data_IF_352172116053
#
_entry.id   IF_352172116053
#
_cell.length_a   1.000
_cell.length_b   1.000
_cell.length_c   1.000
_cell.angle_alpha   90.00
_cell.angle_beta   90.00
_cell.angle_gamma   90.00
#
_symmetry.space_group_name_H-M   'P 1'
#
loop_
_entity.id
_entity.type
_entity.pdbx_description
1 polymer ?
#
# COMPACT_ATOMS: atom_id res chain seq x y z
N UNK A 1 -12.51 -17.46 9.58
CA UNK A 1 -12.22 -17.64 11.11
C UNK A 1 -13.79 -18.07 11.87
N UNK A 2 -13.29 -19.10 12.45
CA UNK A 2 -14.57 -19.26 13.63
C UNK A 2 -14.71 -18.45 14.86
N UNK A 3 -16.06 -18.15 14.62
CA UNK A 3 -16.59 -17.36 15.40
C UNK A 3 -17.37 -18.23 16.59
N UNK A 4 -16.99 -18.19 18.12
CA UNK A 4 -18.04 -18.65 19.21
C UNK A 4 -19.07 -17.26 19.81
N UNK A 5 -20.18 -17.38 20.19
CA UNK A 5 -21.02 -16.72 20.28
C UNK A 5 -21.70 -18.23 21.62
N UNK A 6 -21.46 -17.34 22.83
CA UNK A 6 -21.98 -17.72 24.08
C UNK A 6 -23.67 -17.13 24.49
N UNK A 7 -24.45 -17.63 24.28
CA UNK A 7 -25.56 -17.16 24.84
C UNK A 7 -26.19 -17.20 26.30
N UNK A 8 -26.53 -16.24 27.19
CA UNK A 8 -27.30 -16.89 28.68
C UNK A 8 -28.01 -15.94 28.89
N UNK A 9 -28.86 -16.64 29.16
CA UNK A 9 -30.34 -16.48 29.47
C UNK A 9 -30.67 -15.93 30.67
N UNK A 10 -29.53 -16.55 32.06
CA UNK A 10 -30.07 -15.98 33.92
C UNK A 10 -29.25 -15.53 34.22
N UNK A 11 -29.79 -14.35 35.26
CA UNK A 11 -28.59 -13.50 35.86
C UNK A 11 -28.07 -13.55 36.88
N UNK A 12 -28.20 -14.50 37.93
CA UNK A 12 -27.36 -15.34 38.85
C UNK A 12 -26.58 -15.84 38.57
N UNK A 13 -26.29 -16.80 37.48
CA UNK A 13 -25.34 -17.76 37.19
C UNK A 13 -24.33 -16.75 36.13
N UNK A 14 -24.41 -15.30 36.14
CA UNK A 14 -23.31 -14.55 34.44
C UNK A 14 -22.11 -14.38 35.42
N UNK A 15 -22.32 -14.23 36.70
CA UNK A 15 -20.97 -14.18 37.32
C UNK A 15 -19.70 -15.28 37.24
N UNK A 16 -20.06 -16.49 37.48
CA UNK A 16 -19.80 -17.74 37.53
C UNK A 16 -19.66 -18.18 35.68
N UNK A 17 -20.42 -17.47 35.01
CA UNK A 17 -20.06 -18.25 33.24
C UNK A 17 -19.21 -17.23 32.46
N UNK A 18 -19.08 -16.04 33.15
CA UNK A 18 -17.79 -15.13 32.84
C UNK A 18 -16.85 -15.38 33.23
N UNK A 19 -16.57 -16.24 34.39
CA UNK A 19 -15.18 -16.95 34.72
C UNK A 19 -14.72 -17.84 33.91
N UNK A 20 -15.76 -18.66 33.56
CA UNK A 20 -15.66 -20.42 32.77
C UNK A 20 -15.43 -19.52 31.49
N UNK A 21 -16.09 -18.75 30.92
CA UNK A 21 -15.58 -18.18 29.75
C UNK A 21 -14.14 -17.44 29.45
N UNK A 22 -14.20 -16.92 30.32
CA UNK A 22 -12.54 -15.96 30.85
C UNK A 22 -11.32 -17.54 30.73
N UNK A 23 -11.77 -18.59 31.82
CA UNK A 23 -10.53 -19.06 31.93
C UNK A 23 -10.38 -20.35 30.57
N UNK A 24 -11.91 -20.46 29.23
CA UNK A 24 -11.62 -21.44 28.61
C UNK A 24 -10.93 -20.27 27.31
N UNK A 25 -10.96 -19.48 27.62
CA UNK A 25 -10.36 -18.11 26.45
C UNK A 25 -8.47 -18.15 26.78
N UNK A 26 -8.26 -18.36 27.75
CA UNK A 26 -6.80 -18.82 28.25
C UNK A 26 -6.44 -19.29 28.26
N UNK A 27 -7.06 -20.45 28.37
CA UNK A 27 -6.67 -21.84 27.92
C UNK A 27 -6.27 -22.56 26.34
N UNK A 28 -7.68 -22.03 25.56
CA UNK A 28 -7.67 -22.18 24.12
C UNK A 28 -6.67 -21.39 23.53
N UNK A 29 -6.72 -20.21 23.77
CA UNK A 29 -5.77 -19.32 22.74
C UNK A 29 -4.20 -19.73 23.29
N UNK A 30 -3.68 -19.85 24.27
CA UNK A 30 -2.22 -20.70 23.96
C UNK A 30 -1.99 -21.96 23.66
N UNK A 31 -3.45 -22.85 23.81
CA UNK A 31 -3.25 -23.91 23.46
C UNK A 31 -3.19 -23.91 22.05
N UNK A 32 -3.65 -23.40 21.19
CA UNK A 32 -3.62 -23.15 19.84
C UNK A 32 -2.45 -22.90 19.44
N UNK A 33 -1.49 -22.16 19.94
CA UNK A 33 -0.11 -21.43 19.50
C UNK A 33 0.96 -23.08 19.56
N UNK A 34 0.53 -24.35 20.65
CA UNK A 34 1.44 -24.71 21.07
C UNK A 34 1.77 -26.20 20.31
N UNK A 35 0.91 -26.01 19.12
CA UNK A 35 0.65 -27.24 18.54
C UNK A 35 0.75 -26.90 17.34
N UNK A 36 0.85 -25.55 16.41
CA UNK A 36 1.01 -25.37 15.44
C UNK A 36 2.53 -24.35 15.34
N UNK A 37 3.74 -24.91 14.91
CA UNK A 37 4.67 -24.36 13.97
C UNK A 37 3.82 -22.91 12.56
N UNK A 38 3.95 -21.93 13.57
CA UNK A 38 2.79 -20.94 12.58
C UNK A 38 4.14 -20.58 11.59
N UNK A 39 4.42 -21.49 10.07
CA UNK A 39 4.89 -21.06 9.64
C UNK A 39 4.26 -19.60 8.69
N UNK A 40 4.75 -18.45 8.88
CA UNK A 40 4.41 -17.29 7.96
C UNK A 40 4.17 -18.21 6.71
N UNK A 41 3.00 -17.64 6.17
CA UNK A 41 2.70 -18.43 4.57
C UNK A 41 3.46 -17.61 3.82
N UNK A 42 4.13 -18.21 3.11
CA UNK A 42 5.21 -17.00 2.29
C UNK A 42 3.83 -16.59 1.38
N UNK A 43 3.52 -15.29 1.16
CA UNK A 43 2.71 -14.64 0.35
C UNK A 43 3.57 -14.76 -1.08
N UNK A 44 2.48 -15.58 -1.63
CA UNK A 44 2.45 -16.07 -3.31
C UNK A 44 2.47 -14.67 -3.92
N UNK A 45 3.31 -14.26 -4.33
CA UNK A 45 3.72 -12.88 -4.53
C UNK A 45 4.41 -12.91 -5.85
N UNK A 46 3.51 -12.29 -6.75
CA UNK A 46 4.07 -11.77 -7.63
C UNK A 46 5.31 -11.67 -8.37
N UNK A 47 6.04 -12.25 -8.83
CA UNK A 47 7.99 -11.91 -9.52
C UNK A 47 7.60 -10.53 -9.59
N UNK A 48 7.24 -9.90 -10.42
CA UNK A 48 7.17 -8.47 -11.42
C UNK A 48 7.06 -7.79 -10.09
N UNK A 49 6.84 -7.85 -9.09
CA UNK A 49 6.11 -6.95 -7.90
C UNK A 49 7.45 -7.30 -7.08
N UNK A 50 7.99 -8.04 -6.77
CA UNK A 50 9.66 -8.58 -6.49
C UNK A 50 10.69 -7.62 -7.18
N UNK A 51 10.83 -8.38 -8.68
CA UNK A 51 11.66 -7.49 -9.27
C UNK A 51 11.86 -5.26 -9.22
N UNK A 52 10.56 -5.14 -9.36
CA UNK A 52 9.92 -3.78 -9.12
C UNK A 52 10.70 -2.94 -7.91
N UNK A 53 10.41 -4.02 -6.59
CA UNK A 53 11.03 -3.46 -5.09
C UNK A 53 12.62 -3.70 -5.56
N UNK A 54 13.27 -4.62 -6.18
CA UNK A 54 14.83 -4.24 -6.53
C UNK A 54 15.13 -3.57 -7.22
N UNK A 55 14.21 -3.21 -8.08
CA UNK A 55 14.28 -2.13 -8.88
C UNK A 55 14.63 -0.97 -8.09
N UNK A 56 13.37 -0.20 -7.67
CA UNK A 56 13.25 1.41 -6.55
C UNK A 56 14.74 1.10 -5.64
N UNK A 57 14.96 -0.02 -4.56
CA UNK A 57 16.01 0.20 -3.92
C UNK A 57 17.01 0.37 -4.51
N UNK A 58 17.47 -0.34 -5.60
CA UNK A 58 18.74 -0.26 -6.41
C UNK A 58 18.99 1.22 -7.03
N UNK A 59 17.69 2.11 -7.51
CA UNK A 59 17.79 3.22 -7.68
C UNK A 59 17.79 4.16 -6.63
N UNK A 60 16.98 3.92 -5.55
CA UNK A 60 17.13 4.90 -4.32
C UNK A 60 18.66 5.45 -4.12
N UNK A 61 18.59 6.83 -4.53
CA UNK A 61 19.69 7.31 -3.77
C UNK A 61 19.91 7.59 -2.10
N UNK A 62 18.85 8.82 -2.10
CA UNK A 62 18.15 8.77 -0.66
C UNK A 62 17.15 8.99 -0.29
N UNK A 63 16.90 7.49 0.66
CA UNK A 63 15.57 7.54 0.65
C UNK A 63 14.40 8.76 1.57
N UNK A 64 15.39 9.05 2.03
CA UNK A 64 14.61 10.18 3.18
C UNK A 64 14.07 11.33 2.16
N UNK A 65 14.86 11.53 0.95
CA UNK A 65 14.07 12.85 0.20
C UNK A 65 13.11 12.19 -1.12
N UNK A 66 13.46 11.10 -1.57
CA UNK A 66 12.57 10.44 -2.64
C UNK A 66 11.08 9.82 -1.95
N UNK A 67 10.22 10.08 -3.20
CA UNK A 67 8.93 9.77 -3.00
C UNK A 67 8.74 9.05 -3.37
N UNK A 68 7.52 7.96 -3.49
CA UNK A 68 6.61 6.81 -4.00
C UNK A 68 5.70 7.49 -3.43
N UNK A 69 4.68 6.97 -5.63
CA UNK A 69 3.48 7.40 -5.73
C UNK A 69 3.03 5.91 -6.13
N UNK A 70 2.31 4.88 -5.57
CA UNK A 70 2.05 3.55 -6.08
C UNK A 70 0.16 3.39 -6.39
N UNK A 71 0.17 3.34 -7.56
CA UNK A 71 -1.24 2.84 -8.16
C UNK A 71 -1.86 1.40 -7.31
N UNK A 72 -2.88 1.33 -7.56
CA UNK A 72 -3.55 0.11 -7.11
C UNK A 72 -3.56 -1.03 -7.90
N UNK A 73 -2.05 -2.20 -7.41
CA UNK A 73 -2.36 -3.72 -8.77
C UNK A 73 -2.44 -4.11 -7.86
N UNK A 74 -3.37 -4.67 -6.55
CA UNK A 74 -4.24 -5.52 -5.69
C UNK A 74 -3.65 -5.31 -4.29
N UNK A 75 -3.95 -5.59 -3.50
CA UNK A 75 -3.96 -5.60 -2.39
C UNK A 75 -2.92 -5.99 -1.71
N UNK A 76 -2.32 -7.54 -2.17
CA UNK A 76 -0.92 -8.04 -1.36
C UNK A 76 -0.10 -7.30 -2.15
N UNK A 77 0.14 -7.29 -3.38
CA UNK A 77 1.40 -6.74 -4.58
C UNK A 77 1.50 -4.83 -3.75
N UNK A 78 0.17 -4.05 -4.03
CA UNK A 78 0.36 -2.41 -3.47
C UNK A 78 1.18 -2.69 -2.11
N UNK A 79 0.77 -3.04 -1.03
CA UNK A 79 1.19 -2.90 0.40
C UNK A 79 2.28 -3.58 0.44
N UNK A 80 2.71 -4.86 -0.31
CA UNK A 80 3.57 -5.28 0.15
C UNK A 80 4.99 -4.16 -1.14
N UNK A 81 4.75 -3.53 -1.93
CA UNK A 81 6.00 -2.82 -2.64
C UNK A 81 6.30 -1.65 -1.66
N UNK A 82 5.24 -0.98 -0.75
CA UNK A 82 5.23 0.10 -0.13
C UNK A 82 5.92 -0.90 1.21
N UNK A 83 5.77 -1.50 1.69
CA UNK A 83 6.46 -2.44 2.91
C UNK A 83 7.88 -2.65 2.60
N UNK A 84 8.36 -2.85 1.47
CA UNK A 84 9.68 -3.28 1.19
C UNK A 84 10.50 -2.56 0.42
N UNK A 85 10.29 -1.53 0.02
CA UNK A 85 10.81 -0.74 -0.29
C UNK A 85 12.10 0.08 0.33
N UNK A 86 12.81 0.64 0.15
CA UNK A 86 13.69 1.68 1.28
C UNK A 86 12.90 3.08 1.36
N UNK A 87 12.35 3.35 0.55
CA UNK A 87 11.58 4.91 0.35
C UNK A 87 11.31 4.44 1.77
N UNK A 88 10.85 5.93 3.03
CA UNK A 88 10.27 5.71 4.41
C UNK A 88 8.94 5.62 3.80
N UNK A 89 8.31 5.19 4.66
CA UNK A 89 7.08 4.94 4.98
C UNK A 89 5.97 6.74 4.38
N UNK A 90 6.50 7.18 5.56
CA UNK A 90 6.05 8.87 5.06
C UNK A 90 6.31 9.70 3.66
N UNK A 91 7.00 8.87 3.09
CA UNK A 91 6.78 9.33 1.89
C UNK A 91 6.56 8.85 0.54
N UNK A 92 5.94 7.80 0.89
CA UNK A 92 4.57 6.36 0.18
C UNK A 92 3.27 7.09 0.18
N UNK A 93 2.80 7.86 -0.84
CA UNK A 93 1.33 7.86 -1.35
C UNK A 93 1.34 6.08 -1.78
N UNK A 94 -0.12 5.71 -1.42
CA UNK A 94 -1.03 4.44 -2.19
C UNK A 94 -1.96 5.23 -2.29
N UNK A 95 -2.91 4.64 -3.23
CA UNK A 95 -3.87 4.62 -3.79
C UNK A 95 -4.99 3.46 -3.15
N UNK A 96 -6.27 3.43 -2.64
CA UNK A 96 -7.05 2.87 -2.68
C UNK A 96 -7.81 2.05 -3.35
N UNK A 97 -7.41 0.55 -3.48
CA UNK A 97 -8.41 -0.50 -4.13
C UNK A 97 -10.26 -0.35 -4.15
N UNK A 98 -10.68 -0.09 -3.03
CA UNK A 98 -11.62 0.09 -2.87
C UNK A 98 -12.64 1.19 -4.40
N UNK A 99 -13.48 0.47 -4.84
CA UNK A 99 -14.42 0.63 -5.98
C UNK A 99 -14.42 2.24 -5.73
N UNK A 100 -15.13 2.69 -4.83
CA UNK A 100 -15.79 3.99 -4.77
C UNK A 100 -14.80 5.12 -4.15
N UNK A 101 -13.67 4.69 -3.45
CA UNK A 101 -13.16 5.43 -2.66
C UNK A 101 -11.90 6.22 -3.84
N UNK A 102 -12.25 7.74 -3.82
CA UNK A 102 -11.99 8.57 -4.13
C UNK A 102 -10.28 8.83 -3.95
N UNK A 103 -8.92 9.38 -4.82
CA UNK A 103 -7.85 9.77 -4.32
C UNK A 103 -7.58 10.58 -3.51
N UNK A 104 -6.97 10.34 -2.92
CA UNK A 104 -6.53 11.64 -1.50
C UNK A 104 -5.87 12.64 -2.20
N UNK A 105 -5.87 13.69 -3.12
CA UNK A 105 -5.29 14.44 -3.84
C UNK A 105 -4.50 15.50 -2.62
N UNK A 106 -4.87 15.73 -1.34
CA UNK A 106 -4.15 16.60 -0.48
C UNK A 106 -3.00 15.75 -0.09
N UNK A 107 -3.11 14.31 0.38
CA UNK A 107 -1.96 13.76 0.82
C UNK A 107 -1.26 13.59 -1.00
N UNK A 108 -1.47 12.94 -1.62
CA UNK A 108 -0.72 12.75 -2.74
C UNK A 108 0.26 14.06 -3.18
N UNK A 109 -0.54 15.52 -2.97
CA UNK A 109 0.25 17.02 -3.00
C UNK A 109 1.47 16.81 -2.11
N UNK A 110 0.81 16.51 -1.13
CA UNK A 110 1.78 16.70 0.23
C UNK A 110 2.88 16.20 0.08
N UNK A 111 2.81 14.66 -0.65
CA UNK A 111 4.04 14.02 -0.91
C UNK A 111 4.87 14.05 -2.05
N UNK A 112 4.41 14.67 -2.58
CA UNK A 112 4.61 15.53 -4.35
C UNK A 112 5.27 16.49 -3.58
N UNK A 113 5.20 17.46 -3.32
CA UNK A 113 5.79 18.48 -2.94
C UNK A 113 6.80 18.69 -2.07
N UNK A 114 6.43 17.42 -0.80
CA UNK A 114 7.69 17.14 0.08
C UNK A 114 8.84 16.28 -0.60
N UNK A 115 8.42 15.60 -1.70
CA UNK A 115 9.65 14.89 -2.58
C UNK A 115 9.63 15.19 -3.63
N UNK A 116 10.97 16.22 -4.33
CA UNK A 116 10.66 16.70 -5.41
C UNK A 116 10.84 15.49 -6.53
N UNK A 117 11.50 14.32 -6.00
CA UNK A 117 12.05 13.64 -6.88
C UNK A 117 11.76 11.96 -6.37
N UNK A 118 11.30 11.11 -7.30
CA UNK A 118 11.45 9.32 -6.68
C UNK A 118 10.34 8.41 -7.56
N UNK A 119 9.86 7.81 -6.94
CA UNK A 119 9.03 6.70 -8.38
C UNK A 119 7.62 7.01 -8.60
N UNK A 120 6.60 6.90 -9.50
CA UNK A 120 5.35 6.74 -9.80
C UNK A 120 5.05 5.54 -10.33
N UNK A 121 4.74 4.17 -9.69
CA UNK A 121 4.08 3.39 -10.30
C UNK A 121 2.21 3.27 -10.91
N UNK A 122 2.20 3.30 -11.97
CA UNK A 122 1.11 3.10 -12.85
C UNK A 122 0.38 2.10 -13.08
N UNK A 123 -1.01 1.81 -12.88
CA UNK A 123 -1.74 0.37 -13.24
C UNK A 123 -1.79 0.85 -14.86
N UNK A 124 -1.60 -0.26 -15.65
CA UNK A 124 -2.28 0.05 -17.33
C UNK A 124 -3.62 -0.07 -17.30
N UNK A 125 -4.06 -1.26 -16.68
CA UNK A 125 -5.30 -2.10 -16.67
C UNK A 125 -6.66 -0.49 -15.96
N UNK A 126 -6.26 -0.56 -14.44
CA UNK A 126 -7.64 -0.09 -14.30
C UNK A 126 -6.78 1.08 -13.29
N UNK A 127 -6.42 2.30 -13.93
CA UNK A 127 -5.55 3.31 -13.04
C UNK A 127 -6.95 4.51 -12.36
N UNK A 128 -6.96 4.31 -11.29
CA UNK A 128 -7.37 5.07 -10.18
C UNK A 128 -6.66 7.12 -10.35
N UNK A 129 -5.18 6.55 -10.60
CA UNK A 129 -4.69 7.78 -10.70
C UNK A 129 -4.83 8.55 -11.89
N UNK A 130 -5.15 7.85 -13.09
CA UNK A 130 -5.31 8.59 -14.13
C UNK A 130 -6.53 9.35 -14.45
N UNK A 131 -7.53 9.80 -14.30
CA UNK A 131 -8.35 10.93 -13.21
C UNK A 131 -7.45 11.95 -12.60
N UNK A 132 -6.26 12.03 -12.32
CA UNK A 132 -5.63 13.01 -11.93
C UNK A 132 -4.49 13.43 -12.86
N UNK A 133 -3.61 12.55 -13.49
CA UNK A 133 -2.52 12.79 -13.99
C UNK A 133 -2.81 12.28 -15.39
N UNK A 134 -2.68 13.37 -15.89
CA UNK A 134 -3.03 13.79 -17.52
C UNK A 134 -1.66 13.74 -17.98
N UNK A 135 -1.00 12.71 -19.16
CA UNK A 135 0.00 13.10 -19.53
C UNK A 135 0.11 13.48 -20.63
N UNK A 136 0.60 14.90 -20.53
CA UNK A 136 0.52 15.81 -21.96
C UNK A 136 1.74 15.45 -23.25
N UNK A 137 2.59 14.52 -22.59
CA UNK A 137 3.64 14.16 -23.77
C UNK A 137 4.62 12.60 -23.06
N UNK A 138 4.93 12.16 -23.83
CA UNK A 138 6.28 11.09 -23.22
C UNK A 138 7.01 11.15 -22.29
N UNK A 139 7.26 12.54 -21.42
CA UNK A 139 8.22 12.90 -20.78
C UNK A 139 7.57 13.83 -19.71
N UNK A 140 6.30 14.28 -19.66
CA UNK A 140 5.80 15.00 -18.63
C UNK A 140 4.23 14.41 -18.33
N UNK A 141 4.07 14.28 -17.00
CA UNK A 141 2.48 14.52 -16.39
C UNK A 141 1.90 15.56 -15.92
N UNK A 142 1.06 15.84 -16.12
CA UNK A 142 0.49 17.30 -15.37
C UNK A 142 -0.85 16.78 -14.37
N UNK A 143 -0.52 16.93 -13.14
CA UNK A 143 -1.57 16.91 -11.44
C UNK A 143 -2.72 18.36 -11.83
N UNK A 144 -3.64 17.43 -12.47
CA UNK A 144 -4.31 18.80 -12.53
C UNK A 144 -4.94 19.56 -11.32
N UNK A 145 -5.51 18.78 -10.46
CA UNK A 145 -6.06 19.69 -9.04
C UNK A 145 -5.11 20.27 -8.49
N UNK A 146 -3.94 19.30 -8.38
CA UNK A 146 -2.29 20.11 -7.66
C UNK A 146 -1.67 21.13 -8.02
N UNK A 147 -1.86 21.76 -9.44
CA UNK A 147 -1.06 22.50 -10.47
C UNK A 147 0.44 21.76 -10.15
N UNK A 148 0.80 20.41 -10.31
CA UNK A 148 1.97 20.62 -10.75
C UNK A 148 2.70 19.59 -11.80
N UNK A 149 3.39 19.77 -12.19
CA UNK A 149 4.66 19.12 -13.41
C UNK A 149 5.43 17.67 -12.83
N UNK A 150 5.17 17.24 -13.31
CA UNK A 150 6.12 15.55 -13.07
C UNK A 150 6.76 15.79 -14.46
N UNK A 151 8.25 15.84 -15.01
CA UNK A 151 9.14 15.08 -15.63
C UNK A 151 9.55 13.89 -15.60
N UNK A 152 9.18 12.74 -16.24
CA UNK A 152 8.73 11.62 -16.44
C UNK A 152 9.49 10.94 -16.89
N UNK A 153 10.55 9.28 -16.59
CA UNK A 153 11.38 8.98 -17.53
C UNK A 153 11.04 7.33 -17.34
N UNK A 154 10.17 6.47 -18.09
CA UNK A 154 9.74 5.21 -17.76
C UNK A 154 11.14 4.54 -17.84
N UNK A 155 11.24 3.74 -16.20
CA UNK A 155 12.08 2.49 -16.14
C UNK A 155 11.54 1.02 -16.08
N UNK A 156 10.53 1.06 -15.97
CA UNK A 156 10.44 -0.43 -16.12
C UNK A 156 8.30 -0.15 -16.86
N UNK A 157 8.18 -1.02 -17.69
CA UNK A 157 7.03 -1.33 -18.07
C UNK A 157 6.71 -2.89 -18.43
N UNK A 158 5.17 -3.26 -18.68
CA UNK A 158 5.41 -4.53 -19.10
C UNK A 158 3.70 -4.13 -19.31
N UNK A 159 2.95 -5.49 -19.63
CA UNK A 159 1.30 -5.22 -19.93
C UNK A 159 0.63 -4.78 -18.65
N UNK A 160 0.81 -5.35 -17.39
CA UNK A 160 0.12 -4.51 -16.26
C UNK A 160 0.25 -3.21 -15.61
N UNK A 161 1.67 -2.65 -15.71
CA UNK A 161 1.71 -1.59 -15.02
C UNK A 161 3.34 -1.05 -15.37
N UNK A 162 3.45 0.32 -15.35
CA UNK A 162 4.67 0.52 -15.55
C UNK A 162 5.33 2.18 -14.80
N UNK A 163 6.63 1.70 -14.43
CA UNK A 163 7.08 2.46 -12.91
C UNK A 163 7.93 3.87 -13.74
N UNK A 164 7.53 4.70 -13.39
CA UNK A 164 8.28 5.86 -14.04
C UNK A 164 9.15 6.42 -12.67
N UNK A 165 10.48 7.46 -13.15
CA UNK A 165 11.29 7.78 -12.32
C UNK A 165 10.50 9.52 -12.66
N UNK A 166 10.10 9.84 -11.79
CA UNK A 166 9.78 11.47 -11.76
C UNK A 166 10.89 12.59 -11.17
N UNK A 167 10.07 13.92 -11.74
CA UNK A 167 10.88 14.91 -11.25
C UNK A 167 10.12 16.10 -11.13
N UNK A 168 10.02 16.90 -10.13
CA UNK A 168 9.13 17.83 -9.90
C UNK A 168 9.80 19.05 -10.52
N UNK A 169 8.92 19.67 -11.78
CA UNK A 169 9.18 20.83 -12.06
C UNK A 169 8.76 22.01 -11.58
N UNK A 170 9.10 23.01 -10.70
CA UNK A 170 8.52 24.14 -10.07
C UNK A 170 7.76 24.81 -11.11
N UNK A 171 6.42 24.90 -11.10
CA UNK A 171 5.45 26.00 -11.51
C UNK A 171 5.94 26.98 -10.72
N UNK A 172 6.28 27.99 -11.43
CA UNK A 172 6.49 29.75 -10.69
C UNK A 172 4.92 30.24 -10.92
#
# INVERSE_FOLDING_TARGET
MPFYALFFEDGKSLKTKRKIALWVVILLIPYSFLNYDIYAVPCLKDQGVVDLVELINSKTEDPQQEGLVVDFIGWENTYFLALKTDIIFRNIFQVNGAEHEKVNLKILKKVLLKNKEGFLLKNNNDSKLEEYLMQKNDSLIVVEKANLQLQIKPIYSDEKMTLYQYKIEAID
#
